data_IF_517099973026
#
_entry.id   IF_517099973026
#
_cell.length_a   1.000
_cell.length_b   1.000
_cell.length_c   1.000
_cell.angle_alpha   90.00
_cell.angle_beta   90.00
_cell.angle_gamma   90.00
#
_symmetry.space_group_name_H-M   'P 1'
#
loop_
_entity.id
_entity.type
_entity.pdbx_description
1 polymer ?
#
# COMPACT_ATOMS: atom_id res chain seq x y z
N UNK A 1 -30.08 44.40 -42.10
CA UNK A 1 -29.01 43.75 -42.83
C UNK A 1 -27.85 43.35 -42.03
N UNK A 2 -27.29 42.62 -41.66
CA UNK A 2 -25.93 42.09 -40.90
C UNK A 2 -24.77 42.00 -41.10
N UNK A 3 -24.11 42.61 -41.17
CA UNK A 3 -23.24 42.84 -41.58
C UNK A 3 -22.11 41.38 -41.22
N UNK A 4 -21.30 40.97 -41.53
CA UNK A 4 -21.10 39.77 -41.52
C UNK A 4 -19.45 39.34 -41.25
N UNK A 5 -18.66 39.89 -40.83
CA UNK A 5 -17.61 39.97 -40.01
C UNK A 5 -16.30 38.77 -41.00
N UNK A 6 -15.70 39.68 -41.76
CA UNK A 6 -14.70 38.55 -42.80
C UNK A 6 -13.50 37.96 -41.84
N UNK A 7 -13.68 36.86 -42.24
CA UNK A 7 -12.72 35.74 -41.27
C UNK A 7 -11.10 35.99 -42.20
N UNK A 8 -10.51 35.85 -40.46
CA UNK A 8 -9.13 36.20 -40.72
C UNK A 8 -8.16 35.94 -41.92
N UNK A 9 -8.45 34.91 -42.57
CA UNK A 9 -7.36 33.93 -43.47
C UNK A 9 -7.58 34.18 -44.71
N UNK A 10 -8.93 35.81 -45.17
CA UNK A 10 -9.06 35.86 -46.37
C UNK A 10 -8.66 37.67 -46.32
N UNK A 11 -7.27 38.17 -46.57
CA UNK A 11 -6.81 38.85 -46.12
C UNK A 11 -5.96 38.91 -47.33
N UNK A 12 -6.36 39.25 -48.46
CA UNK A 12 -5.50 39.62 -49.77
C UNK A 12 -4.76 40.85 -49.39
N UNK A 13 -3.99 40.65 -49.15
CA UNK A 13 -2.34 41.53 -48.62
C UNK A 13 -1.94 42.16 -50.01
N UNK A 14 -2.27 43.12 -50.35
CA UNK A 14 -1.84 43.71 -51.33
C UNK A 14 -0.66 44.49 -50.29
N UNK A 15 0.87 44.35 -50.55
CA UNK A 15 1.63 45.20 -49.60
C UNK A 15 2.60 44.56 -48.67
N UNK A 16 3.49 43.92 -48.94
CA UNK A 16 4.57 43.98 -48.34
C UNK A 16 4.47 43.86 -46.38
N UNK A 17 4.23 42.73 -46.02
CA UNK A 17 5.24 42.58 -44.92
C UNK A 17 6.43 41.25 -44.91
N UNK A 18 7.52 41.42 -45.23
CA UNK A 18 8.31 40.66 -44.90
C UNK A 18 8.76 39.91 -43.58
N UNK A 19 8.15 38.48 -43.67
CA UNK A 19 8.47 37.91 -42.81
C UNK A 19 8.56 36.68 -43.31
N UNK A 20 10.08 36.00 -42.93
CA UNK A 20 10.87 34.83 -43.21
C UNK A 20 10.23 33.69 -42.49
N UNK A 21 8.91 32.95 -42.90
CA UNK A 21 8.56 31.92 -42.35
C UNK A 21 8.76 31.07 -43.76
N UNK A 22 9.46 30.26 -44.52
CA UNK A 22 9.36 29.23 -45.76
C UNK A 22 7.99 27.93 -44.77
N UNK A 23 6.83 28.42 -45.13
CA UNK A 23 6.05 27.53 -44.83
C UNK A 23 5.96 26.71 -46.10
N UNK A 24 6.24 24.97 -45.74
CA UNK A 24 6.13 24.35 -46.81
C UNK A 24 4.82 24.02 -47.10
N UNK A 25 3.92 24.78 -48.45
CA UNK A 25 2.59 24.38 -48.75
C UNK A 25 1.72 23.24 -48.61
N UNK A 26 3.07 22.19 -49.08
CA UNK A 26 2.41 20.96 -49.02
C UNK A 26 2.09 20.38 -47.89
N UNK A 27 2.25 20.47 -46.53
CA UNK A 27 2.11 19.61 -45.22
C UNK A 27 0.83 20.13 -44.36
N UNK A 28 0.86 21.25 -44.54
CA UNK A 28 -0.69 21.67 -43.98
C UNK A 28 -1.93 20.71 -44.06
N UNK A 29 -1.94 19.77 -42.75
CA UNK A 29 -2.85 19.08 -42.92
C UNK A 29 -3.86 20.10 -42.39
N UNK A 30 -5.08 19.63 -43.06
CA UNK A 30 -6.27 20.69 -42.65
C UNK A 30 -6.47 20.21 -41.26
N UNK A 31 -7.36 21.07 -40.31
CA UNK A 31 -7.89 21.30 -39.00
C UNK A 31 -8.63 19.94 -39.05
N UNK A 32 -8.79 18.79 -38.07
CA UNK A 32 -9.29 17.67 -38.23
C UNK A 32 -10.65 18.21 -38.17
N UNK A 33 -11.36 18.53 -37.83
CA UNK A 33 -12.78 19.32 -37.42
C UNK A 33 -12.97 20.56 -38.25
N UNK A 34 -14.44 19.84 -39.39
CA UNK A 34 -15.07 21.27 -40.10
C UNK A 34 -15.71 21.68 -38.96
N UNK A 35 -16.06 23.03 -39.46
CA UNK A 35 -17.14 23.79 -38.92
C UNK A 35 -18.33 23.13 -39.06
N UNK A 36 -19.38 23.03 -37.30
CA UNK A 36 -20.67 22.60 -37.03
C UNK A 36 -21.44 22.75 -38.81
N UNK A 37 -21.97 21.97 -39.28
CA UNK A 37 -22.80 21.54 -40.59
C UNK A 37 -22.14 21.29 -41.65
N UNK A 38 -20.86 21.91 -41.41
CA UNK A 38 -20.06 21.56 -43.30
C UNK A 38 -19.46 20.19 -43.09
N UNK A 39 -18.64 19.89 -43.96
CA UNK A 39 -17.59 18.63 -44.47
C UNK A 39 -16.81 19.30 -45.29
N UNK A 40 -15.39 18.48 -44.99
CA UNK A 40 -14.34 18.23 -46.03
C UNK A 40 -14.34 17.35 -47.08
N UNK A 41 -14.53 17.49 -48.64
CA UNK A 41 -14.75 16.49 -49.21
C UNK A 41 -13.22 16.89 -50.57
N UNK A 42 -12.61 15.88 -50.97
CA UNK A 42 -11.89 15.94 -51.61
C UNK A 42 -12.23 16.08 -53.08
N UNK A 43 -12.28 16.82 -53.78
CA UNK A 43 -12.43 16.98 -55.30
C UNK A 43 -11.24 16.46 -56.45
N UNK A 44 -11.94 16.36 -57.51
CA UNK A 44 -11.02 15.40 -58.47
C UNK A 44 -10.17 16.19 -58.75
N UNK A 45 -9.47 17.11 -58.88
CA UNK A 45 -8.39 18.21 -58.72
C UNK A 45 -7.32 17.90 -57.33
N UNK A 46 -8.07 17.14 -57.11
CA UNK A 46 -7.06 16.95 -55.60
C UNK A 46 -7.33 17.67 -54.39
N UNK A 47 -7.93 19.27 -54.73
CA UNK A 47 -8.05 20.19 -53.52
C UNK A 47 -9.05 19.81 -52.71
N UNK A 48 -9.36 20.23 -51.62
CA UNK A 48 -9.92 19.64 -50.40
C UNK A 48 -11.11 21.27 -50.50
N UNK A 49 -12.51 21.00 -50.25
CA UNK A 49 -13.53 22.19 -50.37
C UNK A 49 -14.56 21.77 -49.33
N UNK A 50 -14.99 22.42 -48.71
CA UNK A 50 -16.21 22.91 -47.86
C UNK A 50 -17.24 22.58 -48.50
N UNK A 51 -17.91 22.03 -48.21
CA UNK A 51 -19.82 21.37 -48.44
C UNK A 51 -20.58 21.52 -47.12
N UNK A 52 -21.31 22.29 -47.47
CA UNK A 52 -22.77 22.14 -46.58
C UNK A 52 -23.33 20.55 -46.80
N UNK A 53 -23.09 20.11 -45.36
CA UNK A 53 -23.89 18.65 -45.07
C UNK A 53 -25.27 18.63 -45.82
N UNK A 54 -25.69 18.40 -46.93
CA UNK A 54 -26.63 18.12 -47.22
C UNK A 54 -27.72 17.15 -46.29
N UNK A 55 -28.72 17.97 -45.97
CA UNK A 55 -29.30 16.93 -45.16
C UNK A 55 -30.47 16.40 -45.92
N UNK A 56 -29.99 15.03 -45.94
CA UNK A 56 -30.75 13.99 -46.59
C UNK A 56 -31.65 13.49 -45.83
N UNK A 57 -33.06 13.87 -45.98
CA UNK A 57 -34.33 13.24 -45.02
C UNK A 57 -34.73 11.98 -44.22
N UNK A 58 -32.96 11.48 -44.10
CA UNK A 58 -33.67 10.05 -43.60
C UNK A 58 -32.60 9.50 -42.34
N UNK A 59 -31.72 10.59 -41.73
CA UNK A 59 -31.08 10.91 -40.37
C UNK A 59 -31.34 12.25 -39.74
N UNK A 60 -32.69 12.50 -39.32
CA UNK A 60 -33.02 13.36 -38.41
C UNK A 60 -32.70 13.13 -36.84
N UNK A 61 -31.91 13.00 -35.93
CA UNK A 61 -31.95 13.19 -34.79
C UNK A 61 -31.49 12.38 -33.99
N UNK A 62 -29.78 12.66 -33.33
CA UNK A 62 -29.59 12.57 -31.97
C UNK A 62 -29.14 14.01 -31.66
N UNK A 63 -29.06 14.96 -31.38
CA UNK A 63 -29.75 15.56 -30.56
C UNK A 63 -29.41 14.75 -28.76
N UNK A 64 -28.62 15.15 -28.50
CA UNK A 64 -28.64 15.58 -26.44
C UNK A 64 -29.69 14.44 -25.78
N UNK A 65 -28.84 13.15 -25.90
CA UNK A 65 -29.62 12.41 -24.37
C UNK A 65 -28.83 12.20 -23.45
N UNK A 66 -29.30 13.80 -22.63
CA UNK A 66 -30.02 13.46 -21.90
C UNK A 66 -30.50 12.26 -21.49
N UNK A 67 -30.07 11.09 -21.20
CA UNK A 67 -30.80 10.19 -20.57
C UNK A 67 -31.30 11.06 -18.97
N UNK A 68 -32.61 11.54 -19.03
CA UNK A 68 -33.05 10.77 -17.26
C UNK A 68 -33.27 9.81 -16.75
N UNK A 69 -31.84 9.16 -16.92
CA UNK A 69 -32.32 7.77 -15.95
C UNK A 69 -32.16 7.90 -14.50
N UNK A 70 -33.23 8.11 -13.99
CA UNK A 70 -33.61 8.24 -12.45
C UNK A 70 -33.58 6.76 -11.95
N UNK A 71 -31.94 6.30 -12.36
CA UNK A 71 -31.60 5.36 -11.50
C UNK A 71 -31.13 5.73 -10.01
N UNK A 72 -32.16 5.70 -9.07
CA UNK A 72 -31.68 5.57 -7.61
C UNK A 72 -30.04 5.50 -7.28
N UNK A 73 -29.72 6.55 -7.63
CA UNK A 73 -27.82 6.29 -7.52
C UNK A 73 -27.98 6.76 -5.72
N UNK A 74 -28.11 5.26 -5.18
CA UNK A 74 -27.20 5.12 -3.86
C UNK A 74 -26.67 6.39 -3.45
N UNK A 75 -27.19 7.54 -2.52
CA UNK A 75 -26.06 8.38 -2.12
C UNK A 75 -25.35 8.15 -1.55
N UNK A 76 -23.48 8.32 -1.90
CA UNK A 76 -22.74 8.43 -0.99
C UNK A 76 -22.26 9.51 0.36
N UNK A 77 -23.03 9.52 1.53
CA UNK A 77 -22.19 10.63 2.26
C UNK A 77 -20.34 10.25 2.52
N UNK A 78 -19.79 11.53 2.10
CA UNK A 78 -18.27 11.76 1.93
C UNK A 78 -17.96 12.94 3.36
N UNK A 79 -17.28 12.57 4.28
CA UNK A 79 -16.67 13.50 4.97
C UNK A 79 -15.60 14.71 4.30
N UNK A 80 -15.92 15.59 4.23
CA UNK A 80 -14.95 16.50 3.47
C UNK A 80 -13.86 16.77 4.58
N UNK A 81 -12.01 16.57 4.18
CA UNK A 81 -11.08 16.90 4.50
C UNK A 81 -10.93 18.02 4.07
N UNK A 82 -10.55 18.90 4.45
CA UNK A 82 -10.30 20.51 3.82
C UNK A 82 -8.88 20.49 3.28
N UNK A 83 -8.04 19.83 4.12
CA UNK A 83 -6.68 19.63 3.93
C UNK A 83 -5.98 18.65 2.90
N UNK A 84 -6.50 17.83 1.99
CA UNK A 84 -6.34 16.90 1.02
C UNK A 84 -7.73 16.62 0.10
N UNK A 85 -8.97 16.79 0.41
CA UNK A 85 -9.78 16.99 -0.80
C UNK A 85 -9.41 18.27 -1.23
N UNK A 86 -9.55 17.88 -2.82
CA UNK A 86 -10.11 19.16 -3.20
C UNK A 86 -11.16 18.85 -4.38
N UNK A 87 -12.01 20.12 -4.96
CA UNK A 87 -13.27 19.79 -5.47
C UNK A 87 -13.16 18.62 -6.73
N UNK A 88 -11.80 19.19 -7.45
CA UNK A 88 -11.71 17.97 -8.72
C UNK A 88 -10.97 16.70 -8.03
N UNK A 89 -10.27 16.51 -7.04
CA UNK A 89 -9.88 15.54 -6.78
C UNK A 89 -11.40 14.26 -6.42
N UNK A 90 -12.43 15.17 -5.75
CA UNK A 90 -13.58 14.30 -5.49
C UNK A 90 -13.93 13.65 -6.91
N UNK A 91 -14.57 14.78 -7.71
CA UNK A 91 -14.84 14.27 -8.90
C UNK A 91 -14.54 13.43 -9.60
N UNK A 92 -12.78 13.49 -9.25
CA UNK A 92 -12.16 12.39 -10.32
C UNK A 92 -12.56 11.26 -9.17
N UNK A 93 -12.11 11.37 -8.31
CA UNK A 93 -12.05 10.04 -7.20
C UNK A 93 -13.61 9.54 -7.65
N UNK A 94 -14.67 10.07 -7.69
CA UNK A 94 -15.70 9.13 -7.93
C UNK A 94 -16.61 9.39 -8.93
N UNK A 95 -16.00 9.58 -9.88
CA UNK A 95 -16.57 9.61 -11.43
C UNK A 95 -17.29 10.85 -11.51
N UNK A 96 -17.39 11.70 -10.85
CA UNK A 96 -18.79 12.85 -10.79
C UNK A 96 -18.65 14.16 -11.57
N UNK A 97 -19.61 14.65 -11.91
CA UNK A 97 -19.28 16.32 -12.32
C UNK A 97 -19.21 17.03 -11.77
N UNK A 98 -18.31 18.09 -11.59
CA UNK A 98 -18.29 18.99 -10.36
C UNK A 98 -19.55 19.55 -10.45
N UNK A 99 -20.42 20.14 -11.68
CA UNK A 99 -21.67 21.01 -11.21
C UNK A 99 -22.64 20.62 -10.52
N UNK A 100 -22.44 18.86 -11.06
CA UNK A 100 -23.75 17.80 -10.33
C UNK A 100 -23.11 17.20 -8.78
N UNK A 101 -22.06 17.80 -8.37
CA UNK A 101 -21.66 17.76 -6.90
C UNK A 101 -21.96 19.37 -6.41
N UNK A 102 -22.38 20.21 -7.17
CA UNK A 102 -22.49 21.67 -6.01
C UNK A 102 -23.97 21.44 -6.36
N UNK A 103 -24.67 21.42 -7.20
CA UNK A 103 -26.02 21.45 -7.57
C UNK A 103 -26.78 20.68 -6.20
N UNK A 104 -25.88 18.97 -6.65
CA UNK A 104 -26.69 17.90 -5.63
C UNK A 104 -26.53 18.59 -3.73
N UNK A 105 -25.27 19.32 -3.26
CA UNK A 105 -24.74 19.99 -1.96
C UNK A 105 -25.09 21.52 -1.79
N UNK A 106 -26.25 22.02 -2.59
CA UNK A 106 -26.24 23.78 -2.16
C UNK A 106 -24.84 24.04 -2.51
N UNK A 107 -23.68 24.01 -2.88
CA UNK A 107 -22.33 24.77 -3.01
C UNK A 107 -21.94 25.43 -4.14
N UNK A 108 -21.72 26.96 -4.56
CA UNK A 108 -20.87 27.49 -5.74
C UNK A 108 -19.64 27.69 -5.35
N UNK A 109 -18.49 27.54 -6.08
CA UNK A 109 -16.96 28.09 -6.35
C UNK A 109 -16.24 27.23 -6.57
N UNK A 110 -15.02 27.38 -6.62
CA UNK A 110 -14.15 26.29 -7.57
C UNK A 110 -13.37 25.83 -6.32
N UNK A 111 -13.76 26.32 -4.88
CA UNK A 111 -12.77 25.19 -3.83
C UNK A 111 -13.77 24.32 -2.87
N UNK A 112 -13.71 23.70 -2.25
CA UNK A 112 -14.36 23.13 -1.35
C UNK A 112 -14.53 23.89 0.30
N UNK A 113 -14.35 25.58 0.58
CA UNK A 113 -14.33 26.62 1.42
C UNK A 113 -15.83 26.93 1.32
N UNK A 114 -16.83 26.64 0.57
CA UNK A 114 -18.27 26.99 1.14
C UNK A 114 -19.26 25.95 0.74
N UNK A 115 -18.39 24.66 0.57
CA UNK A 115 -18.73 23.58 1.25
C UNK A 115 -18.78 23.22 2.24
N UNK A 116 -20.11 22.32 2.53
CA UNK A 116 -20.70 21.61 3.93
C UNK A 116 -19.41 20.54 4.16
N UNK A 117 -19.07 20.18 4.96
CA UNK A 117 -18.13 19.04 5.99
C UNK A 117 -18.68 18.16 5.56
N UNK A 118 -19.83 17.77 5.34
CA UNK A 118 -20.16 15.99 4.49
C UNK A 118 -21.24 16.15 3.11
N UNK A 119 -20.46 16.14 2.21
CA UNK A 119 -20.71 15.98 0.99
C UNK A 119 -21.90 14.38 0.71
N UNK A 120 -23.05 14.93 0.11
CA UNK A 120 -23.75 14.09 -0.73
C UNK A 120 -22.74 13.84 -1.95
N UNK A 121 -22.71 12.29 -2.12
CA UNK A 121 -21.98 12.50 -3.76
C UNK A 121 -23.17 11.02 -4.45
N UNK A 122 -23.44 11.39 -6.00
CA UNK A 122 -24.16 10.62 -6.53
C UNK A 122 -23.19 9.40 -7.02
N UNK A 123 -23.33 7.80 -6.21
CA UNK A 123 -22.85 6.98 -6.80
C UNK A 123 -23.38 6.51 -8.14
N UNK A 124 -22.44 6.47 -9.16
CA UNK A 124 -22.77 5.61 -10.64
C UNK A 124 -22.34 3.70 -9.84
N UNK A 125 -23.97 3.61 -10.20
CA UNK A 125 -23.33 1.88 -10.32
C UNK A 125 -22.22 1.21 -11.18
N UNK A 126 -21.55 0.73 -10.41
CA UNK A 126 -20.26 0.14 -11.03
C UNK A 126 -19.23 0.86 -10.67
N UNK A 127 -19.06 1.92 -10.64
CA UNK A 127 -17.89 2.42 -9.76
C UNK A 127 -17.46 2.55 -8.40
N UNK A 128 -16.27 1.38 -8.42
CA UNK A 128 -15.60 1.48 -6.96
C UNK A 128 -14.74 2.32 -6.73
N UNK A 129 -15.00 3.35 -6.20
CA UNK A 129 -14.14 4.09 -5.44
C UNK A 129 -13.60 3.61 -4.41
N UNK A 130 -11.95 3.17 -4.70
CA UNK A 130 -11.32 3.19 -3.73
C UNK A 130 -11.53 1.28 -3.04
N UNK A 131 -12.06 0.37 -4.41
CA UNK A 131 -11.21 -0.84 -4.11
C UNK A 131 -9.96 -1.49 -4.72
N UNK A 132 -9.27 -0.04 -4.54
CA UNK A 132 -7.79 -0.57 -5.05
C UNK A 132 -7.45 -1.43 -3.45
N UNK A 133 -7.20 -2.57 -3.65
CA UNK A 133 -6.58 -3.38 -2.51
C UNK A 133 -7.51 -4.15 -2.20
N UNK A 134 -8.80 -4.72 -2.73
CA UNK A 134 -9.77 -5.55 -2.17
C UNK A 134 -9.21 -7.12 -1.85
N UNK A 135 -8.29 -7.45 -2.88
CA UNK A 135 -7.60 -8.76 -2.57
C UNK A 135 -5.80 -8.81 -1.45
N UNK A 136 -5.76 -7.51 -1.73
CA UNK A 136 -4.70 -7.45 -1.04
C UNK A 136 -4.59 -7.05 0.43
N UNK A 137 -6.31 -6.19 0.75
CA UNK A 137 -6.96 -5.80 2.21
C UNK A 137 -7.40 -6.70 2.30
N UNK A 138 -7.72 -7.64 2.08
CA UNK A 138 -8.95 -9.01 2.37
C UNK A 138 -7.67 -10.07 2.52
N UNK A 139 -6.74 -10.16 1.81
CA UNK A 139 -5.31 -10.99 2.72
C UNK A 139 -4.60 -10.54 3.11
N UNK A 140 -4.31 -8.93 3.50
CA UNK A 140 -3.76 -8.58 5.29
C UNK A 140 -4.36 -8.91 6.25
N UNK A 141 -6.43 -8.91 6.20
CA UNK A 141 -6.98 -8.93 7.03
C UNK A 141 -7.38 -10.45 7.40
N UNK A 142 -7.16 -10.97 6.45
CA UNK A 142 -6.92 -13.01 7.05
C UNK A 142 -5.73 -12.92 7.59
N UNK A 143 -4.72 -12.15 7.37
CA UNK A 143 -3.58 -12.62 8.04
C UNK A 143 -3.56 -12.49 9.33
N UNK A 144 -3.46 -10.97 9.68
CA UNK A 144 -4.33 -10.80 10.82
C UNK A 144 -5.09 -11.54 11.60
N UNK A 145 -6.36 -12.14 10.77
CA UNK A 145 -7.21 -12.89 11.37
C UNK A 145 -6.34 -14.56 11.55
N UNK A 146 -5.55 -14.18 11.13
CA UNK A 146 -4.25 -15.94 11.38
C UNK A 146 -3.84 -15.38 12.19
N UNK A 147 -3.03 -14.57 12.93
CA UNK A 147 -1.63 -14.15 13.63
C UNK A 147 -2.85 -14.33 15.18
N UNK A 148 -4.11 -13.91 15.44
CA UNK A 148 -4.78 -13.57 16.34
C UNK A 148 -5.23 -14.88 16.72
N UNK A 149 -5.60 -15.81 16.06
CA UNK A 149 -5.91 -17.46 15.90
C UNK A 149 -4.50 -17.78 16.81
N UNK A 150 -3.46 -17.91 15.95
CA UNK A 150 -1.87 -18.13 16.81
C UNK A 150 -1.73 -18.06 18.07
N UNK A 151 -1.41 -16.72 18.23
CA UNK A 151 -1.44 -15.74 19.79
C UNK A 151 -2.67 -17.00 19.99
N UNK A 152 -3.84 -16.93 20.35
CA UNK A 152 -4.78 -17.73 20.98
C UNK A 152 -4.71 -19.24 21.55
N UNK A 153 -3.81 -19.84 20.90
CA UNK A 153 -3.37 -21.22 20.68
C UNK A 153 -2.18 -21.00 21.45
N UNK A 154 -1.10 -20.44 21.40
CA UNK A 154 0.10 -19.99 21.58
C UNK A 154 0.26 -18.87 22.91
N UNK A 155 -0.36 -18.46 23.99
CA UNK A 155 -0.41 -17.43 25.20
C UNK A 155 1.27 -17.30 25.05
N UNK A 156 2.22 -18.02 25.54
CA UNK A 156 3.24 -18.15 25.65
C UNK A 156 4.09 -17.47 24.83
N UNK A 157 3.92 -17.16 23.40
CA UNK A 157 4.27 -16.44 22.23
C UNK A 157 4.20 -15.36 22.19
N UNK A 158 5.20 -14.50 21.88
CA UNK A 158 5.04 -12.99 21.50
C UNK A 158 3.97 -12.98 20.24
N UNK A 159 3.82 -11.61 20.02
CA UNK A 159 3.01 -10.97 18.93
C UNK A 159 4.35 -11.48 17.39
N UNK A 160 5.35 -10.78 18.08
CA UNK A 160 6.54 -11.05 16.92
C UNK A 160 7.17 -12.58 16.51
N UNK A 161 7.09 -13.17 17.46
CA UNK A 161 7.45 -14.46 17.38
C UNK A 161 6.53 -14.95 16.45
N UNK A 162 5.11 -15.26 16.66
CA UNK A 162 4.06 -16.10 15.98
C UNK A 162 3.66 -14.94 14.92
N UNK A 163 4.20 -14.25 14.33
CA UNK A 163 4.55 -13.27 13.17
C UNK A 163 5.65 -14.24 11.99
N UNK A 164 6.86 -14.47 13.02
CA UNK A 164 8.15 -14.97 12.13
C UNK A 164 7.59 -16.61 12.00
N UNK A 165 7.30 -17.31 12.64
CA UNK A 165 6.54 -18.38 12.22
C UNK A 165 5.65 -18.35 11.21
N UNK A 166 4.58 -17.74 11.01
CA UNK A 166 4.07 -17.43 10.08
C UNK A 166 4.20 -16.74 8.33
N UNK A 167 5.08 -15.98 8.99
CA UNK A 167 5.86 -15.65 7.16
C UNK A 167 6.82 -16.40 6.72
N UNK A 168 7.47 -17.60 7.75
CA UNK A 168 8.23 -18.14 7.54
C UNK A 168 7.51 -20.02 6.75
N UNK A 169 6.35 -19.98 6.88
CA UNK A 169 5.18 -20.84 6.62
C UNK A 169 4.28 -19.77 5.53
N UNK A 170 4.29 -18.86 4.96
CA UNK A 170 3.35 -18.18 3.83
C UNK A 170 2.01 -18.39 4.25
N UNK A 171 1.88 -18.33 5.83
CA UNK A 171 0.82 -18.00 6.63
C UNK A 171 0.04 -19.19 6.64
N UNK A 172 0.39 -20.36 6.13
CA UNK A 172 -0.22 -21.64 6.75
C UNK A 172 -0.37 -22.15 7.97
N UNK A 173 -1.69 -22.16 8.88
CA UNK A 173 -1.64 -22.36 10.22
C UNK A 173 -1.20 -23.14 10.51
N UNK A 174 -1.55 -24.65 10.12
CA UNK A 174 -1.25 -25.87 10.23
C UNK A 174 0.49 -25.97 10.73
N UNK A 175 1.14 -25.50 9.28
CA UNK A 175 2.81 -25.88 9.46
C UNK A 175 3.17 -24.84 10.49
N UNK A 176 2.65 -23.79 10.68
CA UNK A 176 3.61 -22.67 11.53
C UNK A 176 3.17 -23.18 13.05
N UNK A 177 1.75 -23.97 13.30
CA UNK A 177 1.85 -24.71 14.63
C UNK A 177 2.57 -25.57 14.98
N UNK A 178 2.74 -26.84 14.26
CA UNK A 178 3.72 -27.65 14.42
C UNK A 178 4.74 -26.89 14.27
N UNK A 179 5.82 -26.07 13.68
CA UNK A 179 6.83 -25.59 14.27
C UNK A 179 7.00 -25.02 15.79
N UNK A 180 6.05 -24.34 15.64
CA UNK A 180 5.87 -23.95 16.98
C UNK A 180 5.83 -24.62 17.99
N UNK A 181 5.30 -25.82 18.03
CA UNK A 181 5.47 -26.70 19.04
C UNK A 181 6.23 -27.48 19.21
N UNK A 182 6.90 -28.50 17.70
CA UNK A 182 8.35 -28.83 18.01
C UNK A 182 9.76 -27.80 18.51
N UNK A 183 9.44 -26.83 18.48
CA UNK A 183 10.68 -25.70 19.25
C UNK A 183 10.56 -25.35 20.38
N UNK A 184 8.84 -25.26 21.15
CA UNK A 184 8.43 -25.79 22.79
C UNK A 184 9.07 -26.65 23.24
N UNK A 185 8.68 -28.46 22.38
CA UNK A 185 9.20 -29.33 22.78
C UNK A 185 10.30 -29.37 23.22
N UNK A 186 11.24 -28.87 22.19
CA UNK A 186 12.65 -29.02 22.48
C UNK A 186 13.36 -28.27 23.43
N UNK A 187 12.76 -26.91 23.55
CA UNK A 187 13.10 -26.06 24.90
C UNK A 187 12.59 -26.92 26.31
N UNK A 188 11.42 -27.69 26.46
CA UNK A 188 11.40 -28.14 27.47
C UNK A 188 12.19 -29.37 27.92
N UNK A 189 12.88 -29.96 26.99
CA UNK A 189 13.41 -31.23 26.80
C UNK A 189 15.22 -30.62 27.22
N UNK A 190 15.74 -29.57 27.06
CA UNK A 190 16.88 -29.17 26.96
C UNK A 190 16.42 -28.43 28.33
N UNK A 191 15.58 -28.09 28.97
CA UNK A 191 16.10 -27.63 30.27
C UNK A 191 16.39 -28.13 31.30
N UNK A 192 15.39 -30.00 31.02
CA UNK A 192 15.65 -31.11 32.05
C UNK A 192 17.30 -31.00 31.91
N UNK A 193 17.27 -31.69 30.39
CA UNK A 193 18.83 -32.33 30.52
C UNK A 193 20.18 -31.08 30.84
N UNK A 194 19.91 -29.70 30.94
CA UNK A 194 21.14 -29.03 31.43
C UNK A 194 21.13 -28.42 32.54
N UNK A 195 20.15 -28.98 33.68
CA UNK A 195 19.54 -28.84 34.31
C UNK A 195 20.04 -30.07 35.60
N UNK A 196 19.62 -31.42 34.77
CA UNK A 196 20.81 -32.60 35.15
C UNK A 196 22.07 -32.51 35.19
N UNK A 197 22.40 -32.10 34.24
CA UNK A 197 23.89 -32.09 33.62
C UNK A 197 25.01 -30.85 34.91
N UNK A 198 24.06 -29.94 35.31
CA UNK A 198 24.39 -28.89 36.72
C UNK A 198 24.56 -30.21 37.40
N UNK A 199 23.97 -30.32 38.17
CA UNK A 199 23.28 -31.37 38.92
C UNK A 199 24.64 -32.58 39.35
N UNK A 200 24.60 -33.67 38.17
CA UNK A 200 25.63 -34.58 38.07
C UNK A 200 27.52 -34.04 38.23
N UNK A 201 27.58 -32.44 37.88
CA UNK A 201 28.60 -32.45 37.87
C UNK A 201 29.17 -31.31 39.27
N UNK A 202 27.91 -31.37 40.26
CA UNK A 202 28.27 -31.31 42.22
C UNK A 202 28.60 -32.53 42.63
N UNK A 203 27.60 -33.97 41.84
CA UNK A 203 27.95 -34.95 42.70
C UNK A 203 28.87 -35.92 42.19
N UNK A 204 29.44 -35.68 41.19
CA UNK A 204 30.50 -36.29 41.17
C UNK A 204 31.97 -35.71 41.78
N UNK A 205 31.97 -34.12 42.14
CA UNK A 205 32.82 -34.09 42.60
C UNK A 205 33.26 -33.61 44.05
N UNK A 206 31.87 -33.80 44.82
CA UNK A 206 31.59 -34.32 46.36
C UNK A 206 32.24 -35.56 46.56
N UNK A 207 32.02 -36.79 45.51
CA UNK A 207 32.70 -38.12 45.53
C UNK A 207 33.92 -38.21 45.34
N UNK A 208 34.71 -37.15 44.55
CA UNK A 208 36.29 -37.07 44.22
C UNK A 208 36.71 -36.19 45.69
N UNK A 209 35.97 -35.47 46.50
CA UNK A 209 36.90 -34.74 47.59
C UNK A 209 36.80 -35.63 48.56
N UNK A 210 35.35 -36.68 48.90
CA UNK A 210 35.92 -37.90 49.78
C UNK A 210 36.29 -38.93 49.78
N UNK A 211 36.97 -39.42 48.19
CA UNK A 211 38.13 -40.11 47.92
C UNK A 211 39.32 -39.08 48.42
N UNK A 212 39.95 -38.03 48.53
CA UNK A 212 40.68 -37.23 48.38
C UNK A 212 40.83 -37.15 50.47
N UNK A 213 40.29 -37.20 51.42
CA UNK A 213 39.88 -36.63 52.25
C UNK A 213 40.40 -38.27 52.88
N UNK A 214 40.10 -39.77 52.71
CA UNK A 214 39.91 -40.37 52.99
C UNK A 214 41.69 -41.13 52.39
N UNK A 215 42.12 -41.23 51.75
CA UNK A 215 43.45 -41.04 51.00
C UNK A 215 44.16 -40.33 51.88
N UNK A 216 44.54 -39.29 52.76
CA UNK A 216 45.11 -38.51 53.34
C UNK A 216 45.13 -39.19 54.64
N UNK A 217 43.79 -39.74 55.61
CA UNK A 217 43.73 -40.28 56.57
C UNK A 217 44.53 -41.59 56.68
N UNK A 218 44.90 -42.02 55.87
CA UNK A 218 46.06 -43.97 55.45
C UNK A 218 47.08 -43.53 55.38
N UNK A 219 47.57 -42.39 54.85
CA UNK A 219 48.81 -42.20 54.36
C UNK A 219 49.81 -41.60 55.98
N UNK A 220 49.68 -41.14 57.02
CA UNK A 220 50.00 -41.01 58.21
C UNK A 220 50.18 -41.51 59.50
N UNK A 221 50.80 -42.96 58.73
CA UNK A 221 51.84 -43.58 59.99
C UNK A 221 52.61 -43.89 59.51
N UNK A 222 53.25 -43.99 58.50
CA UNK A 222 54.35 -44.04 58.04
C UNK A 222 55.45 -43.05 57.13
N UNK A 223 55.88 -42.26 57.85
CA UNK A 223 57.35 -42.03 57.82
C UNK A 223 57.60 -40.87 58.94
N UNK A 224 58.57 -41.30 59.28
CA UNK A 224 59.54 -40.66 60.54
C UNK A 224 60.54 -40.42 59.30
N UNK A 225 60.46 -38.34 59.29
CA UNK A 225 61.55 -37.95 58.71
C UNK A 225 61.71 -36.04 58.26
N UNK A 226 61.90 -35.08 59.50
CA UNK A 226 62.64 -33.79 58.95
C UNK A 226 62.37 -33.45 57.95
N UNK A 227 61.71 -32.39 57.72
CA UNK A 227 62.36 -31.28 57.08
C UNK A 227 61.38 -30.02 55.71
N UNK A 228 61.14 -29.42 56.00
CA UNK A 228 60.83 -28.30 54.82
C UNK A 228 59.32 -28.37 54.10
N UNK A 229 58.70 -27.99 55.21
CA UNK A 229 57.93 -27.28 54.78
C UNK A 229 57.31 -25.86 54.25
N UNK A 230 57.88 -25.12 52.95
CA UNK A 230 57.80 -24.16 52.20
C UNK A 230 56.38 -23.55 52.13
N UNK A 231 55.75 -22.74 53.28
CA UNK A 231 54.60 -21.52 52.57
C UNK A 231 54.44 -21.17 52.13
N UNK A 232 52.94 -21.58 51.04
CA UNK A 232 52.41 -21.08 50.37
C UNK A 232 50.96 -20.57 51.26
N UNK A 233 50.61 -19.70 51.84
CA UNK A 233 50.32 -19.24 52.36
C UNK A 233 49.81 -17.62 51.74
N UNK A 234 49.00 -17.00 50.68
CA UNK A 234 48.31 -15.71 50.15
C UNK A 234 47.25 -16.49 48.87
N UNK A 235 45.73 -15.96 48.74
CA UNK A 235 45.30 -15.13 49.91
C UNK A 235 43.56 -15.50 49.42
N UNK A 236 42.80 -14.88 50.61
CA UNK A 236 41.46 -15.09 50.79
C UNK A 236 41.25 -13.43 51.41
N UNK A 237 40.01 -12.82 50.87
CA UNK A 237 39.50 -11.34 51.59
C UNK A 237 40.11 -10.11 50.42
N UNK A 238 39.10 -10.12 49.16
CA UNK A 238 38.21 -8.61 49.77
C UNK A 238 37.26 -8.30 48.47
N UNK A 239 36.32 -8.20 48.84
CA UNK A 239 35.55 -7.19 48.04
C UNK A 239 33.76 -7.84 47.90
N UNK A 240 32.90 -7.85 48.87
CA UNK A 240 31.47 -7.46 48.53
C UNK A 240 31.58 -6.20 48.15
N UNK A 241 30.84 -6.07 46.81
CA UNK A 241 30.27 -4.73 46.89
C UNK A 241 28.24 -4.78 46.25
#
# INVERSE_FOLDING_TARGET
>A
MSEGGMLAWKRKSDKAFVNSGQYNIGEMSLPSQPPPGKEWRKTDTGEWELFDKEANPQQETEKSTEDPNEDESAELLHKVNRNIDTLEGLCLRYKTNRRKLQNLNNFSGSSLAMAPDVLKIPRQKGVNVDRRSSKEAIEAMERANILKKFIALFPSLSQMEGRIYLDDTNYDFESAAKAARADMEWEESDKGTRAERRNSKFNNNADQAERFVRGVKEGEEDQVGKGHIKMVAVAMEEKVE
#
